data_IF_680247541081
#
_entry.id   IF_680247541081
#
_cell.length_a   1.000
_cell.length_b   1.000
_cell.length_c   1.000
_cell.angle_alpha   90.00
_cell.angle_beta   90.00
_cell.angle_gamma   90.00
#
_symmetry.space_group_name_H-M   'P 1'
#
loop_
_entity.id
_entity.type
_entity.pdbx_description
1 polymer ?
#
# COMPACT_ATOMS: atom_id res chain seq x y z
N UNK A 1 27.09 7.41 31.41
CA UNK A 1 26.60 7.31 29.80
C UNK A 1 26.21 6.18 29.42
N UNK A 2 25.12 6.34 29.72
CA UNK A 2 23.88 5.05 29.19
C UNK A 2 22.77 6.11 29.38
N UNK A 3 22.60 5.31 27.31
CA UNK A 3 21.37 6.82 27.23
C UNK A 3 19.62 6.34 26.82
N UNK A 4 19.48 5.37 27.56
CA UNK A 4 18.30 4.86 27.43
C UNK A 4 17.52 4.16 29.00
N UNK A 5 18.10 4.50 30.13
CA UNK A 5 17.38 4.52 31.32
C UNK A 5 16.60 5.86 31.23
N UNK A 6 15.77 5.61 30.87
CA UNK A 6 14.79 7.15 30.62
C UNK A 6 13.32 7.49 30.61
N UNK A 7 13.36 6.63 29.57
CA UNK A 7 11.72 6.68 29.19
C UNK A 7 10.73 5.93 29.59
N UNK A 8 10.50 5.78 30.55
CA UNK A 8 9.62 5.83 31.35
C UNK A 8 7.95 7.01 30.79
N UNK A 9 7.03 6.22 30.07
CA UNK A 9 5.80 6.92 29.59
C UNK A 9 5.15 7.07 30.75
N UNK A 10 5.22 8.49 31.08
CA UNK A 10 4.09 8.64 32.44
C UNK A 10 2.61 8.91 31.44
N UNK A 11 1.70 7.82 31.69
CA UNK A 11 0.48 8.47 31.45
C UNK A 11 -0.38 8.98 32.44
N UNK A 12 0.19 9.78 33.61
CA UNK A 12 -0.60 9.98 34.44
C UNK A 12 -1.37 11.83 34.64
N UNK A 13 -0.67 12.06 33.10
CA UNK A 13 -0.73 13.60 32.46
C UNK A 13 -2.38 13.35 31.83
N UNK A 14 -3.26 12.45 31.26
CA UNK A 14 -4.34 12.45 30.80
C UNK A 14 -5.40 11.82 32.08
N UNK A 15 -5.17 11.84 33.37
CA UNK A 15 -6.23 12.03 34.47
C UNK A 15 -6.27 13.26 35.09
N UNK A 16 -6.80 14.41 34.38
CA UNK A 16 -7.29 15.39 34.94
C UNK A 16 -7.77 16.81 34.34
N UNK A 17 -9.22 16.41 32.92
CA UNK A 17 -9.85 17.32 33.44
C UNK A 17 -10.84 16.89 31.68
N UNK A 18 -11.94 15.87 32.53
CA UNK A 18 -13.20 16.06 31.74
C UNK A 18 -13.22 15.66 30.74
N UNK A 19 -14.40 14.23 30.13
CA UNK A 19 -14.78 13.84 29.00
C UNK A 19 -13.83 12.64 28.42
N UNK A 20 -14.51 11.74 28.26
CA UNK A 20 -13.83 10.64 27.64
C UNK A 20 -13.79 10.59 25.98
N UNK A 21 -12.38 10.48 25.41
CA UNK A 21 -12.17 10.27 24.59
C UNK A 21 -11.11 9.65 23.93
N UNK A 22 -11.37 8.31 24.19
CA UNK A 22 -10.74 6.81 24.13
C UNK A 22 -10.95 6.57 22.94
N UNK A 23 -9.69 7.07 21.87
CA UNK A 23 -9.45 6.56 21.10
C UNK A 23 -8.20 6.50 19.88
N UNK A 24 -7.54 6.56 20.85
CA UNK A 24 -5.68 6.87 20.87
C UNK A 24 -5.02 5.38 20.76
N UNK A 25 -4.97 4.25 20.25
CA UNK A 25 -4.79 3.16 19.62
C UNK A 25 -3.32 3.47 19.03
N UNK A 26 -2.30 2.85 19.49
CA UNK A 26 -1.10 2.07 17.94
C UNK A 26 -1.54 2.03 17.15
N UNK A 27 -2.40 1.31 16.98
CA UNK A 27 -3.47 0.82 16.06
C UNK A 27 -4.23 1.98 14.77
N UNK A 28 -4.53 3.23 15.72
CA UNK A 28 -5.48 3.90 14.91
C UNK A 28 -4.24 5.10 14.47
N UNK A 29 -2.88 4.98 14.96
CA UNK A 29 -1.91 5.70 14.79
C UNK A 29 -1.41 5.39 13.22
N UNK A 30 -1.12 3.65 13.11
CA UNK A 30 -0.65 3.30 12.06
C UNK A 30 -1.51 3.60 11.22
N UNK A 31 -3.05 3.44 11.27
CA UNK A 31 -3.85 3.33 10.13
C UNK A 31 -3.99 5.14 9.43
N UNK A 32 -3.75 5.80 10.46
CA UNK A 32 -3.98 7.24 10.23
C UNK A 32 -2.10 7.87 9.14
N UNK A 33 -1.59 7.32 10.00
CA UNK A 33 -0.09 7.76 9.65
C UNK A 33 0.13 7.07 8.20
N UNK A 34 -0.02 5.80 7.93
CA UNK A 34 -0.44 5.27 6.35
C UNK A 34 -0.69 5.83 5.56
N UNK A 35 -2.45 6.26 5.94
CA UNK A 35 -3.12 7.05 4.94
C UNK A 35 -2.95 8.41 4.51
N UNK A 36 -2.22 8.91 5.53
CA UNK A 36 -1.54 10.21 5.77
C UNK A 36 -0.23 10.52 4.82
N UNK A 37 0.58 9.28 4.51
CA UNK A 37 1.71 9.13 3.43
C UNK A 37 1.51 8.49 2.29
N UNK A 38 0.05 7.82 1.98
CA UNK A 38 0.11 7.80 1.30
C UNK A 38 -0.88 9.11 0.22
N UNK A 39 -1.43 9.77 0.86
CA UNK A 39 -1.78 11.10 0.18
C UNK A 39 -0.75 12.01 -0.03
N UNK A 40 0.04 12.04 1.15
CA UNK A 40 1.09 13.02 0.95
C UNK A 40 1.96 12.28 -0.52
N UNK A 41 2.27 11.37 -0.87
CA UNK A 41 2.68 10.63 -1.81
C UNK A 41 2.03 11.29 -3.22
N UNK A 42 1.07 11.25 -2.91
CA UNK A 42 0.26 11.05 -3.99
C UNK A 42 0.44 13.11 -5.04
N UNK A 43 0.28 13.71 -3.72
CA UNK A 43 0.79 15.57 -3.40
C UNK A 43 2.34 15.48 -4.44
N UNK A 44 3.30 14.94 -3.59
CA UNK A 44 4.42 15.18 -4.12
C UNK A 44 4.51 14.33 -5.94
N UNK A 45 3.91 13.46 -5.99
CA UNK A 45 4.00 12.88 -7.12
C UNK A 45 3.19 13.96 -8.02
N UNK A 46 2.34 14.55 -7.60
CA UNK A 46 1.50 15.73 -8.63
C UNK A 46 2.35 16.30 -8.98
N UNK A 47 2.80 17.21 -7.94
CA UNK A 47 3.97 18.15 -8.20
C UNK A 47 5.45 17.77 -8.93
N UNK A 48 5.79 16.90 -8.82
CA UNK A 48 6.89 16.21 -10.12
C UNK A 48 6.62 15.92 -11.03
N UNK A 49 5.12 15.68 -11.37
CA UNK A 49 4.33 15.37 -12.53
C UNK A 49 4.05 16.88 -13.36
N UNK A 50 3.74 18.06 -12.51
CA UNK A 50 3.68 19.32 -13.19
C UNK A 50 4.77 19.73 -13.69
N UNK A 51 5.92 19.48 -13.17
CA UNK A 51 7.25 20.25 -13.50
C UNK A 51 8.01 19.59 -14.25
N UNK A 52 7.70 17.98 -14.46
CA UNK A 52 8.03 17.27 -15.89
C UNK A 52 7.00 17.55 -17.36
N UNK A 53 6.08 18.13 -16.91
CA UNK A 53 5.43 18.47 -18.32
C UNK A 53 5.91 19.72 -18.58
N UNK A 54 6.43 20.90 -17.67
CA UNK A 54 6.62 22.28 -18.11
C UNK A 54 7.58 22.38 -18.59
N UNK A 55 8.58 21.46 -18.36
CA UNK A 55 9.81 21.24 -18.77
C UNK A 55 10.91 20.65 -19.41
N UNK A 56 9.77 19.26 -19.62
CA UNK A 56 10.02 18.50 -21.08
C UNK A 56 9.47 18.34 -22.08
N UNK A 57 9.87 18.11 -23.20
CA UNK A 57 8.86 17.72 -24.31
C UNK A 57 8.59 16.27 -24.46
N UNK A 58 8.93 15.70 -23.70
CA UNK A 58 8.61 13.94 -23.65
C UNK A 58 8.65 13.85 -22.13
N UNK A 59 7.15 13.61 -21.44
CA UNK A 59 7.38 13.22 -19.79
C UNK A 59 6.67 11.82 -19.52
N UNK A 60 6.18 11.25 -20.58
CA UNK A 60 4.85 10.10 -20.28
C UNK A 60 5.83 9.28 -19.05
N UNK A 61 6.94 8.93 -19.27
CA UNK A 61 7.30 7.75 -18.30
C UNK A 61 7.77 7.89 -16.71
N UNK A 62 7.73 9.48 -16.22
CA UNK A 62 6.96 9.85 -15.23
C UNK A 62 5.56 9.08 -14.47
N UNK A 63 4.81 8.57 -15.63
CA UNK A 63 3.58 7.98 -14.62
C UNK A 63 4.21 6.99 -14.21
N UNK A 64 5.28 5.98 -14.02
CA UNK A 64 5.56 4.85 -13.65
C UNK A 64 6.18 5.16 -12.07
N UNK A 65 6.66 6.20 -11.94
CA UNK A 65 7.57 6.78 -10.72
C UNK A 65 5.76 7.03 -9.52
N UNK A 66 4.76 6.69 -9.70
CA UNK A 66 3.97 7.55 -8.56
C UNK A 66 4.32 6.59 -7.35
N UNK A 67 4.23 5.37 -7.67
CA UNK A 67 4.86 3.82 -6.20
C UNK A 67 5.85 4.59 -5.56
N UNK A 68 6.79 4.92 -6.18
CA UNK A 68 8.07 5.57 -5.51
C UNK A 68 7.99 6.48 -4.53
N UNK A 69 7.18 7.44 -4.97
CA UNK A 69 6.47 9.04 -3.78
C UNK A 69 6.24 8.67 -2.82
N UNK A 70 4.90 7.51 -3.12
CA UNK A 70 3.74 6.69 -2.32
C UNK A 70 5.01 6.26 -1.06
N UNK A 71 5.51 5.41 -1.31
CA UNK A 71 5.99 4.84 -1.13
C UNK A 71 7.38 5.41 -0.15
N UNK A 72 8.05 6.51 -0.30
CA UNK A 72 8.94 7.74 0.19
C UNK A 72 7.90 7.58 1.53
N UNK A 73 6.82 8.71 0.94
CA UNK A 73 5.96 9.07 2.10
C UNK A 73 5.43 8.46 3.12
N UNK A 74 4.82 7.25 3.05
CA UNK A 74 5.04 6.40 3.66
C UNK A 74 6.13 5.87 4.67
N UNK A 75 7.18 5.87 4.09
CA UNK A 75 8.35 5.66 5.13
C UNK A 75 8.78 7.25 6.41
N UNK A 76 8.47 7.87 5.71
CA UNK A 76 8.57 9.51 6.58
C UNK A 76 7.71 9.11 7.58
N UNK A 77 6.31 9.04 6.63
CA UNK A 77 5.56 9.39 8.52
C UNK A 77 5.58 8.15 9.20
N UNK A 78 6.00 6.96 8.67
CA UNK A 78 6.01 5.42 9.45
C UNK A 78 7.55 4.80 10.14
N UNK A 79 8.35 5.79 9.96
CA UNK A 79 9.78 6.23 10.60
C UNK A 79 10.02 5.87 12.13
N UNK A 80 8.59 6.28 12.62
CA UNK A 80 8.50 5.81 13.87
C UNK A 80 7.77 4.52 14.74
N UNK A 81 7.55 3.69 13.69
CA UNK A 81 6.34 2.90 13.81
C UNK A 81 7.05 1.36 12.88
N UNK A 82 7.72 1.77 12.19
CA UNK A 82 8.22 0.82 11.18
C UNK A 82 9.63 0.88 10.68
N UNK A 83 10.53 -0.45 10.25
CA UNK A 83 11.89 -0.21 9.25
C UNK A 83 11.33 -0.52 8.09
N UNK A 84 11.73 -0.11 7.53
CA UNK A 84 12.18 -0.22 6.14
C UNK A 84 13.02 -0.96 5.06
N UNK A 85 12.91 -1.81 4.10
CA UNK A 85 14.04 -2.23 3.48
C UNK A 85 14.13 -1.99 1.93
N UNK A 86 15.00 -1.49 0.95
CA UNK A 86 15.06 -1.92 -0.03
C UNK A 86 15.22 -3.47 -1.04
N UNK A 87 14.08 -4.01 -1.76
CA UNK A 87 13.89 -4.93 -1.90
C UNK A 87 13.83 -4.79 -3.73
N UNK A 88 14.15 -6.08 -4.23
CA UNK A 88 14.24 -6.00 -5.89
C UNK A 88 12.71 -6.65 -6.19
N UNK A 89 12.21 -6.00 -7.59
CA UNK A 89 10.97 -6.25 -8.14
C UNK A 89 11.17 -6.89 -9.84
N UNK A 90 12.18 -7.57 -10.00
CA UNK A 90 12.74 -8.01 -11.20
C UNK A 90 14.08 -7.22 -11.58
N UNK A 91 14.88 -7.16 -12.60
CA UNK A 91 15.84 -6.48 -12.77
C UNK A 91 15.98 -5.04 -12.65
N UNK A 92 15.10 -4.00 -13.04
CA UNK A 92 15.30 -2.36 -12.52
C UNK A 92 14.73 -1.81 -11.81
N UNK A 93 13.43 -2.83 -11.30
CA UNK A 93 12.35 -2.10 -10.41
C UNK A 93 12.85 -2.60 -8.69
N UNK A 94 12.54 -2.01 -8.18
CA UNK A 94 12.32 -1.66 -6.65
C UNK A 94 11.80 -1.13 -6.06
N UNK A 95 11.23 -1.69 -4.59
CA UNK A 95 10.12 -1.39 -3.51
C UNK A 95 10.46 -1.46 -2.22
N UNK A 96 9.86 -0.70 -1.31
CA UNK A 96 10.08 -0.63 0.03
C UNK A 96 8.82 -1.93 1.02
N UNK A 97 9.65 -2.89 1.04
CA UNK A 97 9.14 -3.51 2.77
C UNK A 97 9.03 -3.32 3.87
N UNK A 98 8.48 -2.98 3.91
CA UNK A 98 7.56 -2.03 5.53
C UNK A 98 7.93 -3.59 6.53
N UNK A 99 8.69 -3.24 7.81
CA UNK A 99 8.43 -4.26 8.78
C UNK A 99 8.26 -3.86 10.09
N UNK A 100 7.73 -4.33 11.02
CA UNK A 100 7.94 -4.59 12.48
C UNK A 100 8.29 -5.76 12.69
N UNK A 101 8.79 -5.64 13.81
CA UNK A 101 9.23 -6.74 14.90
C UNK A 101 8.47 -6.67 16.07
N UNK A 102 7.82 -7.84 16.88
CA UNK A 102 6.71 -7.79 17.73
C UNK A 102 7.62 -8.34 19.03
N UNK A 103 8.40 -7.48 19.58
CA UNK A 103 9.55 -7.90 21.04
C UNK A 103 8.80 -9.36 21.77
N UNK A 104 7.25 -9.25 21.69
CA UNK A 104 6.77 -10.26 23.24
C UNK A 104 7.13 -11.50 22.19
N UNK A 105 6.93 -11.48 21.06
CA UNK A 105 6.26 -13.09 20.56
C UNK A 105 7.47 -13.45 19.45
N UNK A 106 8.42 -12.43 18.60
CA UNK A 106 9.05 -12.20 17.41
C UNK A 106 8.80 -12.35 16.46
N UNK A 107 7.40 -12.05 16.32
CA UNK A 107 6.66 -12.25 15.47
C UNK A 107 7.22 -10.88 14.32
N UNK A 108 7.13 -11.26 12.76
CA UNK A 108 7.49 -10.11 12.12
C UNK A 108 6.45 -9.60 11.50
N UNK A 109 5.57 -8.47 11.23
CA UNK A 109 4.39 -8.11 10.53
C UNK A 109 5.23 -7.25 9.17
N UNK A 110 4.91 -7.68 8.12
CA UNK A 110 5.37 -6.71 7.13
C UNK A 110 4.60 -6.65 5.70
N UNK A 111 5.06 -5.58 5.58
CA UNK A 111 3.96 -5.77 3.99
C UNK A 111 4.36 -4.56 2.83
N UNK A 112 3.67 -4.32 1.97
CA UNK A 112 3.81 -3.53 0.66
C UNK A 112 3.01 -2.87 0.18
N UNK A 113 3.29 -1.82 -0.45
CA UNK A 113 1.72 -0.86 -0.99
C UNK A 113 2.14 -0.95 -2.25
N UNK A 114 0.74 -1.33 -3.06
CA UNK A 114 0.58 -1.31 -4.26
C UNK A 114 -0.74 -0.69 -5.07
N UNK A 115 -0.52 -0.27 -6.17
CA UNK A 115 -1.88 0.73 -6.92
C UNK A 115 -3.13 -0.79 -7.16
N UNK A 116 -3.70 -0.32 -6.53
CA UNK A 116 -5.43 -0.94 -6.68
C UNK A 116 -4.90 -1.87 -8.48
N UNK A 117 -5.20 -0.62 -9.42
CA UNK A 117 -5.52 -1.16 -10.55
C UNK A 117 -4.02 -1.94 -11.10
N UNK A 118 -3.58 -2.19 -10.68
CA UNK A 118 -2.48 -3.56 -11.05
C UNK A 118 -2.32 -4.62 -10.00
N UNK A 119 -3.18 -4.64 -9.21
CA UNK A 119 -3.12 -5.96 -8.22
C UNK A 119 -4.43 -6.74 -9.00
N UNK A 120 -4.35 -8.14 -8.48
CA UNK A 120 -5.50 -8.95 -8.90
C UNK A 120 -5.53 -10.18 -7.59
N UNK A 121 -6.54 -10.00 -6.59
CA UNK A 121 -6.96 -10.11 -5.61
C UNK A 121 -6.85 -11.98 -6.01
N UNK A 122 -7.32 -12.39 -7.29
CA UNK A 122 -7.58 -13.74 -7.34
C UNK A 122 -6.32 -14.18 -7.57
N UNK A 123 -5.28 -13.93 -8.01
CA UNK A 123 -3.97 -14.33 -8.52
C UNK A 123 -2.68 -13.30 -8.49
N UNK A 124 -2.60 -13.13 -6.91
CA UNK A 124 -1.92 -11.78 -6.26
C UNK A 124 -0.24 -12.26 -6.91
N UNK A 125 0.58 -13.51 -7.51
CA UNK A 125 1.46 -13.26 -8.19
C UNK A 125 1.35 -12.63 -9.56
N UNK A 126 0.06 -12.58 -9.98
CA UNK A 126 0.43 -12.24 -11.48
C UNK A 126 0.03 -10.99 -11.57
N UNK A 127 -0.91 -10.24 -10.75
CA UNK A 127 -1.37 -8.33 -11.07
C UNK A 127 -2.06 -8.46 -12.21
N UNK A 128 -1.89 -7.33 -12.45
CA UNK A 128 -3.09 -6.79 -13.29
C UNK A 128 -1.97 -5.64 -14.42
N UNK A 129 -2.27 -5.23 -16.17
CA UNK A 129 -1.53 -4.23 -16.98
C UNK A 129 -2.68 -3.23 -16.60
N UNK A 130 -2.23 -2.29 -17.26
CA UNK A 130 -3.16 -0.96 -17.62
C UNK A 130 -4.41 -0.88 -18.20
N UNK A 131 -4.96 -2.33 -18.96
CA UNK A 131 -5.69 -3.01 -19.63
C UNK A 131 -6.66 -3.93 -18.67
N UNK A 132 -6.07 -4.28 -17.43
CA UNK A 132 -6.78 -4.95 -16.60
C UNK A 132 -6.63 -6.36 -16.96
N UNK A 133 -5.76 -6.83 -18.07
CA UNK A 133 -5.24 -8.05 -18.32
C UNK A 133 -4.20 -8.60 -17.50
N UNK A 134 -4.27 -9.59 -16.86
CA UNK A 134 -3.54 -10.38 -16.26
C UNK A 134 -1.66 -9.95 -16.92
N UNK A 135 -0.82 -10.06 -15.83
CA UNK A 135 0.68 -10.21 -16.60
C UNK A 135 1.27 -11.77 -16.08
N UNK A 136 1.98 -11.82 -16.46
CA UNK A 136 2.79 -12.73 -15.75
C UNK A 136 3.51 -13.10 -14.58
N UNK A 137 3.68 -14.29 -13.72
CA UNK A 137 3.80 -14.30 -12.47
C UNK A 137 5.45 -13.64 -11.79
N UNK A 138 4.97 -12.97 -10.80
CA UNK A 138 6.14 -12.48 -10.44
C UNK A 138 6.67 -12.85 -9.07
N UNK A 139 8.16 -13.67 -9.41
CA UNK A 139 8.66 -14.58 -8.31
C UNK A 139 8.95 -13.42 -7.08
N UNK A 140 8.82 -12.31 -7.33
CA UNK A 140 9.21 -11.54 -6.16
C UNK A 140 7.71 -11.29 -5.05
N UNK A 141 6.64 -11.75 -5.52
CA UNK A 141 5.35 -11.55 -5.14
C UNK A 141 4.75 -12.70 -4.52
N UNK A 142 5.16 -13.67 -4.89
CA UNK A 142 4.92 -15.77 -4.31
C UNK A 142 6.25 -15.44 -3.46
N UNK A 143 7.47 -14.93 -3.31
CA UNK A 143 8.25 -15.20 -2.35
C UNK A 143 7.37 -14.58 -1.13
N UNK A 144 7.21 -13.65 -1.28
CA UNK A 144 6.81 -12.51 0.34
C UNK A 144 5.36 -13.32 0.38
N UNK A 145 4.41 -13.64 -0.37
CA UNK A 145 2.95 -14.32 -0.11
C UNK A 145 3.75 -15.41 0.77
N UNK A 146 4.49 -16.40 0.04
CA UNK A 146 5.36 -17.44 0.93
C UNK A 146 5.65 -17.40 2.40
N UNK A 147 5.74 -16.32 3.15
CA UNK A 147 5.76 -15.46 4.76
C UNK A 147 4.31 -15.97 5.30
N UNK A 148 3.14 -15.98 4.09
CA UNK A 148 1.84 -16.69 4.99
C UNK A 148 2.00 -18.00 5.08
N UNK A 149 2.82 -18.83 4.48
CA UNK A 149 2.30 -20.57 4.51
C UNK A 149 2.06 -21.33 5.63
N UNK A 150 2.30 -20.38 6.75
CA UNK A 150 1.92 -21.54 8.12
C UNK A 150 0.89 -20.85 8.46
N UNK A 151 0.14 -20.02 8.03
CA UNK A 151 -0.73 -18.96 8.41
C UNK A 151 -2.34 -19.71 8.60
N UNK A 152 -3.40 -20.25 9.31
CA UNK A 152 -4.20 -21.31 9.57
C UNK A 152 -5.46 -20.31 8.82
N UNK A 153 -5.82 -19.75 7.21
CA UNK A 153 -6.58 -18.59 6.53
C UNK A 153 -7.65 -19.18 6.78
N UNK A 154 -8.48 -20.70 7.35
CA UNK A 154 -9.87 -20.77 7.40
C UNK A 154 -10.11 -20.20 8.82
N UNK A 155 -9.44 -20.00 10.00
CA UNK A 155 -9.34 -19.45 11.24
C UNK A 155 -8.73 -17.75 11.05
N UNK A 156 -8.79 -17.57 10.57
CA UNK A 156 -8.43 -16.07 10.05
C UNK A 156 -9.83 -15.11 9.08
N UNK A 157 -10.03 -16.08 8.61
CA UNK A 157 -11.54 -16.03 7.70
C UNK A 157 -12.46 -15.85 8.45
N UNK A 158 -12.37 -16.76 9.51
CA UNK A 158 -13.45 -16.89 10.51
C UNK A 158 -13.50 -15.50 11.61
N UNK A 159 -12.39 -15.18 12.13
CA UNK A 159 -12.00 -14.13 12.81
C UNK A 159 -12.64 -12.75 12.03
N UNK A 160 -12.14 -12.49 10.64
CA UNK A 160 -12.82 -11.51 9.74
C UNK A 160 -13.99 -11.99 9.75
N UNK A 161 -15.26 -12.67 9.68
CA UNK A 161 -16.16 -13.17 8.99
C UNK A 161 -17.26 -12.98 10.35
N UNK A 162 -16.47 -13.41 11.97
CA UNK A 162 -17.40 -12.59 13.24
C UNK A 162 -17.14 -11.07 13.49
N UNK A 163 -15.81 -10.47 12.39
CA UNK A 163 -15.60 -9.51 12.37
C UNK A 163 -17.01 -8.15 12.16
N UNK A 164 -17.54 -8.45 11.67
CA UNK A 164 -18.37 -7.86 11.31
C UNK A 164 -19.63 -7.04 12.18
N UNK A 165 -19.33 -7.73 13.32
CA UNK A 165 -19.91 -7.57 14.82
C UNK A 165 -18.50 -7.20 15.48
N UNK A 166 -17.13 -7.91 15.49
CA UNK A 166 -16.12 -7.26 16.64
C UNK A 166 -15.02 -7.67 15.62
N UNK A 167 -15.13 -6.15 15.73
CA UNK A 167 -13.56 -5.41 15.75
C UNK A 167 -11.98 -6.09 14.66
N UNK A 168 -11.52 -6.15 13.41
CA UNK A 168 -10.22 -6.25 12.93
C UNK A 168 -8.83 -6.15 14.19
N UNK A 169 -9.01 -5.57 15.18
CA UNK A 169 -8.48 -4.85 15.95
C UNK A 169 -7.42 -5.67 16.94
N UNK A 170 -8.20 -7.28 16.83
CA UNK A 170 -7.66 -8.48 17.98
C UNK A 170 -6.90 -8.88 17.04
N UNK A 171 -6.75 -9.01 15.79
CA UNK A 171 -5.80 -9.23 14.68
C UNK A 171 -4.53 -9.61 14.76
N UNK A 172 -4.84 -8.47 14.52
CA UNK A 172 -3.51 -7.43 14.14
C UNK A 172 -2.60 -7.39 15.30
N UNK A 173 -2.87 -6.79 16.54
CA UNK A 173 -2.11 -6.44 17.65
C UNK A 173 -2.57 -7.22 18.82
N UNK A 174 -2.91 -8.26 18.91
CA UNK A 174 -3.58 -9.18 20.27
C UNK A 174 -3.17 -10.40 20.65
N UNK A 175 -1.58 -10.47 21.48
CA UNK A 175 -1.00 -11.10 22.21
C UNK A 175 -1.56 -12.10 22.70
N UNK A 176 -2.96 -13.07 21.90
CA UNK A 176 -2.70 -14.29 22.33
C UNK A 176 -2.18 -15.75 21.97
N UNK A 177 -1.45 -16.39 22.29
CA UNK A 177 -0.08 -17.26 22.56
C UNK A 177 -0.20 -18.41 21.64
N UNK A 178 -1.12 -19.00 20.88
CA UNK A 178 -1.19 -19.90 20.26
C UNK A 178 -1.48 -19.61 18.34
N UNK A 179 -1.83 -18.57 18.06
CA UNK A 179 -1.76 -18.79 16.49
C UNK A 179 -0.75 -17.94 16.08
N UNK A 180 -0.71 -18.84 14.70
CA UNK A 180 0.51 -17.90 13.75
C UNK A 180 -0.13 -16.64 13.44
N UNK A 181 -0.04 -15.20 13.94
CA UNK A 181 -0.05 -14.58 13.19
C UNK A 181 0.18 -14.20 11.87
N UNK A 182 -0.12 -13.55 10.84
CA UNK A 182 0.17 -13.28 9.25
C UNK A 182 1.03 -12.84 9.07
N UNK A 183 2.20 -13.15 8.50
CA UNK A 183 3.68 -12.28 8.43
C UNK A 183 3.45 -11.04 7.28
N UNK A 184 2.82 -11.25 6.70
CA UNK A 184 2.71 -10.54 5.36
C UNK A 184 1.32 -10.29 4.95
N UNK A 185 1.30 -8.64 4.53
CA UNK A 185 -0.22 -8.39 4.10
C UNK A 185 0.44 -7.16 2.93
N UNK A 186 -0.64 -6.74 1.55
CA UNK A 186 -0.86 -6.24 0.99
C UNK A 186 -1.36 -5.23 1.21
N UNK A 187 -1.38 -3.52 0.74
CA UNK A 187 -1.83 -2.57 1.08
C UNK A 187 -2.36 -2.38 -0.25
N UNK A 188 -3.16 -1.80 -0.87
CA UNK A 188 -3.53 -1.41 -1.86
C UNK A 188 -4.02 0.25 -1.72
N UNK A 189 -3.29 1.04 -3.03
CA UNK A 189 -4.41 2.48 -2.75
C UNK A 189 -5.20 2.85 -4.56
N UNK A 190 -5.97 3.54 -4.65
CA UNK A 190 -6.72 3.65 -5.46
C UNK A 190 -7.17 5.55 -5.17
N UNK A 191 -6.38 6.66 -5.92
CA UNK A 191 -6.84 7.63 -5.35
C UNK A 191 -7.66 7.88 -7.04
N UNK A 192 -8.39 8.40 -7.23
CA UNK A 192 -9.61 8.80 -8.13
C UNK A 192 -9.84 10.73 -7.77
N UNK A 193 -9.05 11.30 -8.61
CA UNK A 193 -9.64 12.73 -7.86
C UNK A 193 -10.86 13.24 -9.19
N UNK A 194 -10.91 12.12 -10.14
CA UNK A 194 -11.46 13.23 -11.49
C UNK A 194 -12.73 12.45 -11.92
N UNK A 195 -13.29 11.41 -11.23
CA UNK A 195 -14.38 10.58 -11.39
C UNK A 195 -15.50 9.87 -10.25
N UNK A 196 -16.55 9.88 -10.42
CA UNK A 196 -17.56 9.20 -9.22
C UNK A 196 -16.79 8.07 -8.03
N UNK A 197 -15.92 7.34 -8.94
CA UNK A 197 -15.52 6.26 -8.51
C UNK A 197 -15.15 6.50 -6.99
N UNK A 198 -14.79 5.81 -6.13
CA UNK A 198 -14.21 5.80 -4.85
C UNK A 198 -13.23 5.16 -5.03
N UNK A 199 -12.42 6.54 -4.63
CA UNK A 199 -10.96 6.39 -3.90
C UNK A 199 -10.84 5.66 -2.34
N UNK A 200 -9.68 4.43 -2.60
CA UNK A 200 -9.88 3.36 -1.56
C UNK A 200 -8.46 2.81 -1.26
N UNK A 201 -8.61 2.78 0.08
CA UNK A 201 -7.28 2.45 0.94
C UNK A 201 -7.62 0.75 1.55
N UNK A 202 -7.15 -0.10 0.83
CA UNK A 202 -7.18 -1.19 1.42
C UNK A 202 -6.49 -2.25 2.04
N UNK A 203 -6.45 -2.84 2.95
CA UNK A 203 -5.48 -4.28 3.66
C UNK A 203 -6.16 -5.22 3.28
N UNK A 204 -4.83 -6.05 2.35
CA UNK A 204 -5.28 -7.53 2.08
C UNK A 204 -4.03 -8.44 2.63
N UNK A 205 -4.97 -9.12 2.83
CA UNK A 205 -3.76 -10.85 3.61
C UNK A 205 -3.80 -11.72 1.99
N UNK A 206 -2.75 -12.12 1.49
CA UNK A 206 -2.53 -13.14 0.61
C UNK A 206 -2.30 -14.43 1.16
N UNK A 207 -3.03 -15.22 0.51
CA UNK A 207 -3.10 -16.85 0.62
C UNK A 207 -2.12 -17.46 0.00
N UNK A 208 -1.29 -18.13 0.01
CA UNK A 208 -0.10 -18.70 -0.51
C UNK A 208 -1.00 -20.55 -1.38
N UNK A 209 -1.75 -20.67 -0.30
CA UNK A 209 -2.01 -22.10 -1.32
C UNK A 209 -3.04 -21.82 -2.17
N UNK A 210 -3.58 -20.45 -2.48
CA UNK A 210 -4.93 -20.27 -3.53
C UNK A 210 -4.64 -19.05 -4.25
N UNK A 211 -3.59 -18.80 -3.95
CA UNK A 211 -2.79 -17.41 -4.60
C UNK A 211 -3.72 -16.62 -4.44
N UNK A 212 -4.86 -16.10 -3.70
CA UNK A 212 -5.47 -15.36 -4.05
C UNK A 212 -5.47 -14.34 -2.45
N UNK A 213 -6.28 -13.07 -2.38
CA UNK A 213 -5.89 -12.51 -1.17
C UNK A 213 -7.53 -12.31 -0.41
N UNK A 214 -7.47 -11.87 0.74
CA UNK A 214 -8.53 -11.13 0.95
C UNK A 214 -9.00 -10.39 1.73
N UNK A 215 -9.51 -9.16 1.40
CA UNK A 215 -9.61 -8.12 2.05
C UNK A 215 -10.10 -8.39 3.54
N UNK A 216 -9.09 -7.85 4.40
CA UNK A 216 -9.15 -7.49 5.90
C UNK A 216 -10.04 -6.16 6.67
N UNK A 217 -9.25 -4.86 6.08
CA UNK A 217 -9.73 -3.87 6.21
C UNK A 217 -9.40 -3.07 5.02
N UNK A 218 -11.27 -2.17 5.17
CA UNK A 218 -11.06 -0.59 4.10
C UNK A 218 -10.97 0.59 4.88
N UNK A 219 -9.34 1.34 4.46
CA UNK A 219 -9.40 2.38 5.21
C UNK A 219 -9.96 3.40 4.56
N UNK A 220 -10.92 3.80 3.64
CA UNK A 220 -11.46 4.83 2.88
C UNK A 220 -11.86 5.83 3.89
N UNK A 221 -12.88 4.81 4.93
CA UNK A 221 -13.54 5.78 5.90
C UNK A 221 -12.07 7.13 6.28
N UNK A 222 -11.40 6.51 6.99
CA UNK A 222 -9.81 7.17 7.66
C UNK A 222 -9.34 7.95 6.23
N UNK A 223 -8.99 7.77 5.21
CA UNK A 223 -8.57 8.56 3.57
C UNK A 223 -9.76 9.42 3.90
N UNK A 224 -11.19 9.36 4.03
CA UNK A 224 -11.65 10.24 3.20
C UNK A 224 -11.69 11.72 4.60
N UNK A 225 -11.47 11.11 5.98
CA UNK A 225 -11.41 11.98 7.29
C UNK A 225 -10.10 13.19 6.99
N UNK A 226 -9.00 12.17 7.00
CA UNK A 226 -7.38 12.61 6.46
C UNK A 226 -7.57 13.77 5.21
N UNK A 227 -8.07 13.29 4.12
CA UNK A 227 -8.33 14.23 3.25
C UNK A 227 -9.23 15.63 3.44
N UNK A 228 -10.11 15.59 4.20
CA UNK A 228 -10.41 17.14 5.04
C UNK A 228 -9.26 18.10 5.80
N UNK A 229 -8.10 17.54 6.11
CA UNK A 229 -7.07 18.37 7.08
C UNK A 229 -6.47 19.02 5.84
N UNK A 230 -5.99 20.02 6.51
CA UNK A 230 -5.08 21.17 5.86
C UNK A 230 -3.95 20.43 5.78
N UNK A 231 -3.50 20.92 4.29
CA UNK A 231 -2.03 20.15 3.84
C UNK A 231 -2.29 18.64 3.07
N UNK A 232 -2.95 17.87 3.52
CA UNK A 232 -3.52 16.58 2.86
C UNK A 232 -4.96 16.37 1.81
N UNK A 233 -5.74 18.03 1.87
CA UNK A 233 -6.65 18.41 0.80
C UNK A 233 -6.00 18.44 -0.51
N UNK A 234 -6.75 17.45 -1.82
CA UNK A 234 -6.26 18.26 -2.80
C UNK A 234 -6.78 19.43 -3.25
N UNK A 235 -5.85 20.04 -3.66
CA UNK A 235 -6.63 21.61 -4.43
C UNK A 235 -7.25 21.29 -5.76
N UNK A 236 -7.92 22.22 -6.60
CA UNK A 236 -8.02 22.46 -7.69
C UNK A 236 -7.52 22.63 -8.85
N UNK A 237 -6.19 22.57 -8.14
CA UNK A 237 -5.20 22.88 -9.32
C UNK A 237 -4.36 21.67 -9.30
N UNK A 238 -3.97 20.92 -7.83
CA UNK A 238 -3.80 19.24 -8.38
C UNK A 238 -4.33 18.38 -8.88
N UNK A 239 -5.84 18.50 -9.03
CA UNK A 239 -6.93 17.82 -10.02
C UNK A 239 -6.43 18.13 -11.01
N UNK A 240 -6.74 18.80 -11.73
CA UNK A 240 -6.56 19.52 -13.10
C UNK A 240 -5.29 19.23 -14.14
N UNK A 241 -4.49 19.21 -13.38
CA UNK A 241 -2.92 18.47 -13.70
C UNK A 241 -2.95 17.30 -14.07
N UNK A 242 -4.25 16.37 -13.38
CA UNK A 242 -4.44 14.81 -13.59
C UNK A 242 -4.90 14.66 -14.64
N UNK A 243 -6.11 15.01 -14.93
CA UNK A 243 -7.05 15.59 -15.63
C UNK A 243 -6.35 15.89 -17.58
N UNK A 244 -5.73 16.88 -17.26
CA UNK A 244 -4.90 17.35 -18.62
C UNK A 244 -3.94 15.91 -18.91
N UNK A 245 -3.39 15.40 -18.02
CA UNK A 245 -2.26 14.05 -18.38
C UNK A 245 -3.26 12.84 -18.45
N UNK A 246 -4.75 12.83 -17.90
CA UNK A 246 -5.48 11.50 -18.64
C UNK A 246 -5.71 11.35 -20.44
N UNK A 247 -6.14 12.85 -20.55
CA UNK A 247 -6.42 13.45 -22.01
C UNK A 247 -5.75 13.15 -22.91
N UNK A 248 -4.12 13.31 -22.34
CA UNK A 248 -2.87 12.85 -23.25
C UNK A 248 -2.85 11.34 -23.80
N UNK A 249 -3.27 10.57 -22.53
CA UNK A 249 -3.03 9.49 -22.39
C UNK A 249 -4.18 8.35 -23.32
N UNK A 250 -5.63 8.89 -23.57
CA UNK A 250 -6.37 8.11 -23.73
C UNK A 250 -6.11 8.70 -25.90
N UNK A 251 -5.64 9.29 -25.86
CA UNK A 251 -5.12 9.95 -27.61
C UNK A 251 -3.94 8.74 -28.11
N UNK A 252 -3.07 8.94 -26.67
CA UNK A 252 -1.87 7.92 -27.50
C UNK A 252 -2.32 6.33 -26.87
N UNK A 253 -3.25 6.06 -26.40
CA UNK A 253 -3.03 4.39 -26.12
C UNK A 253 -3.81 3.67 -27.17
N UNK A 254 -4.59 4.46 -28.32
CA UNK A 254 -4.98 4.01 -29.94
C UNK A 254 -3.86 3.67 -30.49
N UNK A 255 -2.60 3.81 -30.06
CA UNK A 255 -1.16 3.65 -30.95
C UNK A 255 -0.13 3.08 -30.03
N UNK A 256 0.58 2.03 -29.73
CA UNK A 256 1.49 1.41 -29.19
C UNK A 256 1.75 0.55 -28.12
N UNK A 257 1.50 -0.79 -27.86
CA UNK A 257 2.67 -1.92 -28.16
C UNK A 257 2.70 -2.57 -28.12
N UNK A 258 2.58 -3.45 -29.46
CA UNK A 258 3.12 -4.69 -30.34
C UNK A 258 4.54 -4.60 -30.75
N UNK A 259 5.26 -5.09 -29.39
CA UNK A 259 6.79 -5.31 -29.79
C UNK A 259 6.75 -7.04 -30.56
N UNK A 260 6.30 -7.19 -31.90
CA UNK A 260 6.41 -8.36 -32.39
C UNK A 260 7.67 -8.93 -32.32
N UNK A 261 8.21 -8.93 -30.81
CA UNK A 261 9.58 -10.45 -31.28
C UNK A 261 9.57 -11.10 -32.48
N UNK A 262 10.96 -10.58 -33.36
CA UNK A 262 10.65 -11.29 -34.54
C UNK A 262 11.08 -12.96 -34.48
N UNK A 263 10.17 -13.50 -35.80
CA UNK A 263 10.50 -14.53 -35.83
C UNK A 263 12.00 -15.45 -35.76
N UNK A 264 12.52 -16.41 -35.54
CA UNK A 264 13.52 -17.06 -35.89
C UNK A 264 12.87 -17.20 -36.84
N UNK A 265 13.95 -17.09 -38.14
CA UNK A 265 13.98 -18.09 -39.39
C UNK A 265 15.40 -19.32 -39.03
N UNK A 266 14.48 -20.44 -39.48
CA UNK A 266 14.75 -21.69 -39.35
C UNK A 266 14.74 -21.83 -40.68
N UNK A 267 16.46 -21.46 -40.91
CA UNK A 267 16.33 -22.17 -43.09
C UNK A 267 17.67 -22.85 -42.30
N UNK A 268 17.20 -24.52 -43.16
CA UNK A 268 18.34 -25.34 -43.77
C UNK A 268 18.98 -25.66 -43.32
N UNK A 269 19.18 -27.31 -42.55
CA UNK A 269 19.83 -28.65 -43.18
C UNK A 269 19.24 -29.89 -42.89
#
# INVERSE_FOLDING_TARGET
MDFFKGMKYDNSKLIQKGRSDTTNTLENRFKEELVKGIIKGYKDYIQVRKNANETLKISDAYCYVKGNHIENQIAIHLEHLFEHSKKKAGFSWKFLEFMKIDDSDKHVFSFVVKNERYFNENRVSYGRNPFQEETNEKKYLKELINKNKDVNTERVRSNFKKSYQLDANELLFNERKEERKANFYIITYNIELTSEKSSSIKIWLPIPETNTAELIEDLTSIMNKVSDIDGYKFSQQEISILEASQEEKDEKTENVFSIVSGKKEQDKS
#
